data_IF_181309204124
#
_entry.id   IF_181309204124
#
_cell.length_a   1.000
_cell.length_b   1.000
_cell.length_c   1.000
_cell.angle_alpha   90.00
_cell.angle_beta   90.00
_cell.angle_gamma   90.00
#
_symmetry.space_group_name_H-M   'P 1'
#
loop_
_entity.id
_entity.type
_entity.pdbx_description
1 polymer ?
#
# COMPACT_ATOMS: atom_id res chain seq x y z
N UNK A 1 -23.26 -3.52 -3.48
CA UNK A 1 -21.81 -3.46 -4.25
C UNK A 1 -21.13 -3.89 -3.04
N UNK A 2 -20.43 -4.90 -3.33
CA UNK A 2 -19.65 -5.79 -1.80
C UNK A 2 -18.37 -4.85 -1.28
N UNK A 3 -17.95 -4.59 0.37
CA UNK A 3 -16.95 -4.58 0.45
C UNK A 3 -16.13 -6.05 0.39
N UNK A 4 -14.89 -5.65 -0.02
CA UNK A 4 -13.85 -7.26 0.33
C UNK A 4 -14.11 -7.38 2.20
N UNK A 5 -14.87 -8.59 2.02
CA UNK A 5 -14.52 -8.97 3.37
C UNK A 5 -13.08 -8.81 4.24
N UNK A 6 -13.29 -8.87 5.19
CA UNK A 6 -12.12 -9.47 6.24
C UNK A 6 -11.04 -10.44 5.92
N UNK A 7 -11.26 -11.38 5.68
CA UNK A 7 -11.02 -12.92 5.21
C UNK A 7 -10.06 -12.46 3.27
N UNK A 8 -10.94 -11.67 3.02
CA UNK A 8 -10.36 -11.15 1.51
C UNK A 8 -9.06 -10.33 2.03
N UNK A 9 -9.26 -9.49 2.62
CA UNK A 9 -8.53 -8.17 2.61
C UNK A 9 -7.08 -8.78 3.81
N UNK A 10 -7.01 -9.61 4.63
CA UNK A 10 -6.31 -10.26 5.05
C UNK A 10 -5.54 -11.15 4.34
N UNK A 11 -6.27 -11.98 3.41
CA UNK A 11 -5.19 -12.41 2.27
C UNK A 11 -4.54 -11.73 1.52
N UNK A 12 -5.01 -10.46 0.87
CA UNK A 12 -4.34 -9.76 0.40
C UNK A 12 -3.22 -9.27 1.09
N UNK A 13 -3.03 -8.54 2.33
CA UNK A 13 -2.28 -8.04 3.10
C UNK A 13 -1.15 -9.82 3.42
N UNK A 14 -1.19 -11.02 2.91
CA UNK A 14 -0.66 -11.96 3.35
C UNK A 14 0.28 -12.07 2.13
N UNK A 15 -0.39 -12.24 0.22
CA UNK A 15 0.14 -12.15 -0.77
C UNK A 15 1.05 -10.73 -0.66
N UNK A 16 0.31 -9.58 0.16
CA UNK A 16 1.81 -8.67 -0.30
C UNK A 16 2.68 -9.16 0.78
N UNK A 17 2.79 -9.79 1.95
CA UNK A 17 4.18 -9.80 2.91
C UNK A 17 4.90 -11.33 1.67
N UNK A 18 4.40 -12.16 1.43
CA UNK A 18 5.02 -13.30 0.63
C UNK A 18 5.41 -12.43 -0.79
N UNK A 19 5.10 -11.42 -1.14
CA UNK A 19 6.03 -10.65 -2.38
C UNK A 19 7.18 -10.07 -2.15
N UNK A 20 6.87 -9.46 -0.75
CA UNK A 20 7.70 -8.88 -0.21
C UNK A 20 9.20 -9.56 -0.08
N UNK A 21 8.84 -10.85 0.74
CA UNK A 21 9.85 -11.67 1.26
C UNK A 21 10.95 -12.43 0.39
N UNK A 22 9.68 -12.03 -1.20
CA UNK A 22 10.65 -12.48 -2.38
C UNK A 22 10.84 -11.89 -3.20
N UNK A 23 11.16 -10.54 -2.44
CA UNK A 23 11.63 -9.41 -3.46
C UNK A 23 10.78 -9.24 -4.45
N UNK A 24 9.66 -9.54 -4.77
CA UNK A 24 9.24 -9.78 -6.43
C UNK A 24 7.97 -7.96 -6.10
N UNK A 25 8.94 -6.66 -5.59
CA UNK A 25 8.59 -5.55 -5.63
C UNK A 25 8.54 -4.93 -6.82
N UNK A 26 7.72 -4.08 -7.18
CA UNK A 26 7.07 -2.73 -8.20
C UNK A 26 7.33 -1.70 -7.73
N UNK A 27 7.65 -0.37 -8.05
CA UNK A 27 6.80 0.54 -7.94
C UNK A 27 6.50 1.36 -9.57
N UNK A 28 5.08 1.72 -9.40
CA UNK A 28 4.82 2.26 -10.08
C UNK A 28 5.06 3.56 -11.00
N UNK A 29 5.46 4.38 -10.17
CA UNK A 29 5.88 6.11 -10.76
C UNK A 29 6.89 6.43 -9.35
N UNK A 30 8.37 5.74 -9.69
CA UNK A 30 9.64 5.97 -9.17
C UNK A 30 9.59 7.90 -8.43
N UNK A 31 9.11 8.61 -9.24
CA UNK A 31 9.15 9.79 -9.10
C UNK A 31 8.78 10.28 -7.71
N UNK A 32 7.04 9.93 -7.90
CA UNK A 32 6.22 10.04 -6.78
C UNK A 32 6.70 8.83 -5.50
N UNK A 33 7.25 7.44 -5.77
CA UNK A 33 7.52 6.99 -4.46
C UNK A 33 8.79 7.80 -3.90
N UNK A 34 9.73 8.13 -4.76
CA UNK A 34 11.15 9.25 -4.30
C UNK A 34 10.46 10.16 -3.30
N UNK A 35 9.33 11.53 -3.66
CA UNK A 35 8.97 12.16 -3.00
C UNK A 35 7.89 11.47 -1.52
N UNK A 36 7.19 10.63 -1.80
CA UNK A 36 6.64 10.01 -0.78
C UNK A 36 7.59 9.58 0.47
N UNK A 37 8.78 9.09 0.27
CA UNK A 37 9.99 8.14 0.85
C UNK A 37 10.67 9.05 1.83
N UNK A 38 11.11 10.23 0.68
CA UNK A 38 11.87 11.76 1.65
C UNK A 38 10.79 12.45 2.63
N UNK A 39 8.95 12.21 2.23
CA UNK A 39 7.98 12.99 3.57
C UNK A 39 8.27 12.73 4.74
N UNK A 40 8.14 10.75 4.00
CA UNK A 40 8.10 9.90 5.66
C UNK A 40 9.34 9.75 6.42
N UNK A 41 10.70 9.84 5.60
CA UNK A 41 11.99 10.16 5.99
C UNK A 41 12.96 9.07 6.34
N UNK A 42 12.44 7.86 4.96
CA UNK A 42 13.15 6.70 4.83
C UNK A 42 14.02 6.93 3.32
N UNK A 43 15.23 5.98 3.25
CA UNK A 43 15.22 6.11 2.02
C UNK A 43 15.25 5.23 0.75
N UNK A 44 14.50 4.97 -0.58
CA UNK A 44 14.40 4.72 -1.31
C UNK A 44 14.67 2.92 -1.69
N UNK A 45 16.00 3.06 -1.30
CA UNK A 45 16.90 1.91 -1.01
C UNK A 45 16.55 0.49 0.09
N UNK A 46 15.58 1.64 1.38
CA UNK A 46 15.14 0.60 2.05
C UNK A 46 13.50 0.33 1.75
N UNK A 47 13.09 0.54 0.55
CA UNK A 47 11.53 0.31 0.27
C UNK A 47 11.06 -0.99 0.85
N UNK A 48 11.83 -1.70 0.53
CA UNK A 48 11.35 -3.70 0.70
C UNK A 48 11.39 -3.44 2.48
N UNK A 49 12.55 -3.28 3.17
CA UNK A 49 12.53 -2.94 4.22
C UNK A 49 11.34 -2.31 5.43
N UNK A 50 11.15 -1.49 4.70
CA UNK A 50 10.39 -0.46 5.12
C UNK A 50 8.53 -1.06 5.19
N UNK A 51 8.47 -1.75 3.83
CA UNK A 51 7.32 -2.33 3.43
C UNK A 51 7.47 -3.65 4.37
N UNK A 52 8.13 -4.72 4.66
CA UNK A 52 8.40 -5.75 5.47
C UNK A 52 7.66 -5.24 6.99
N UNK A 53 8.13 -3.72 7.69
CA UNK A 53 7.46 -3.38 8.60
C UNK A 53 6.06 -3.34 8.64
N UNK A 54 5.76 -2.50 7.93
CA UNK A 54 4.41 -1.72 7.84
C UNK A 54 3.52 -2.83 7.62
N UNK A 55 3.33 -3.16 6.83
CA UNK A 55 2.23 -4.39 6.60
C UNK A 55 2.28 -5.35 7.60
N UNK A 56 3.28 -5.57 8.95
CA UNK A 56 2.79 -6.19 9.99
C UNK A 56 2.01 -5.17 10.92
N UNK A 57 2.27 -4.11 10.63
CA UNK A 57 0.90 -2.99 11.61
C UNK A 57 -0.09 -2.91 10.84
N UNK A 58 -0.49 -3.16 10.06
CA UNK A 58 -2.18 -3.04 8.71
C UNK A 58 -2.67 -4.25 9.23
N UNK A 59 -4.24 -4.01 9.49
CA UNK A 59 -5.24 -5.17 9.76
C UNK A 59 -6.23 -5.05 8.71
N UNK A 60 -7.06 -5.74 8.43
CA UNK A 60 -8.16 -5.64 7.61
C UNK A 60 -9.15 -4.38 7.87
N UNK A 61 -9.05 -3.84 9.07
CA UNK A 61 -9.84 -2.87 9.81
C UNK A 61 -8.93 -1.47 9.01
N UNK A 62 -8.17 -1.53 8.88
CA UNK A 62 -7.69 -0.33 8.01
C UNK A 62 -8.03 0.08 6.63
N UNK A 63 -8.36 -1.07 5.96
CA UNK A 63 -8.89 -0.45 4.98
C UNK A 63 -9.80 0.53 4.26
N UNK A 64 -9.54 1.32 3.90
CA UNK A 64 -10.13 2.52 3.28
C UNK A 64 -10.64 2.84 1.82
N UNK A 65 -10.26 1.93 1.11
CA UNK A 65 -10.61 1.70 -0.39
C UNK A 65 -12.23 1.93 -0.64
N UNK A 66 -12.32 1.66 -2.00
CA UNK A 66 -13.72 1.75 -2.61
C UNK A 66 -14.50 0.19 -2.26
N UNK A 67 -15.96 0.02 -2.50
CA UNK A 67 -16.50 -1.20 -2.45
C UNK A 67 -17.38 -0.94 -3.47
N UNK A 68 -16.91 -1.87 -4.36
CA UNK A 68 -16.04 -2.82 -4.54
C UNK A 68 -15.00 -1.63 -4.59
N UNK A 69 -13.28 -2.45 -4.36
CA UNK A 69 -12.04 -2.48 -4.79
C UNK A 69 -11.83 -0.98 -6.01
N UNK A 70 -11.27 0.02 -6.59
CA UNK A 70 -11.17 0.63 -7.43
C UNK A 70 -10.31 -0.24 -8.62
N UNK A 71 -9.96 -0.22 -9.55
CA UNK A 71 -9.43 -0.64 -10.45
C UNK A 71 -8.41 0.35 -11.07
N UNK A 72 -7.04 -0.18 -11.27
CA UNK A 72 -6.06 0.77 -11.76
C UNK A 72 -6.55 0.89 -13.27
N UNK A 73 -5.90 1.93 -13.59
CA UNK A 73 -5.87 2.67 -15.05
C UNK A 73 -4.27 2.30 -15.42
N UNK A 74 -3.30 2.60 -14.74
CA UNK A 74 -1.67 2.54 -15.10
C UNK A 74 -1.53 0.98 -15.60
N UNK A 75 -0.92 1.38 -16.74
CA UNK A 75 -0.16 0.25 -17.73
C UNK A 75 0.25 -1.07 -16.93
N UNK A 76 0.88 -0.81 -16.32
CA UNK A 76 1.27 -2.48 -15.17
C UNK A 76 0.20 -3.09 -14.57
N UNK A 77 -0.39 -2.73 -13.61
CA UNK A 77 -0.90 -3.05 -13.33
C UNK A 77 -2.88 -2.47 -13.81
N UNK A 78 -2.91 -2.55 -14.75
CA UNK A 78 -4.44 -1.74 -15.58
C UNK A 78 -5.35 -2.85 -15.43
N UNK A 79 -6.36 -2.81 -14.66
CA UNK A 79 -7.82 -3.69 -14.56
C UNK A 79 -7.61 -4.13 -13.07
N UNK A 80 -6.50 -4.41 -12.07
CA UNK A 80 -6.53 -4.78 -11.09
C UNK A 80 -6.74 -4.30 -10.30
N UNK A 81 -7.30 -4.57 -9.13
CA UNK A 81 -7.72 -4.05 -7.90
C UNK A 81 -6.54 -3.49 -6.89
N UNK A 82 -7.01 -2.10 -6.28
CA UNK A 82 -6.48 -1.52 -5.68
C UNK A 82 -6.72 -1.18 -4.01
N UNK A 83 -5.90 -1.83 -3.03
CA UNK A 83 -6.48 -2.32 -1.95
C UNK A 83 -5.24 -0.78 -1.42
N UNK A 84 -6.42 0.00 -0.78
CA UNK A 84 -5.72 1.28 0.25
C UNK A 84 -6.23 1.04 1.87
N UNK A 85 -4.82 1.35 2.27
CA UNK A 85 -4.90 1.23 4.04
C UNK A 85 -4.47 2.71 4.50
N UNK A 86 -5.40 2.86 5.77
CA UNK A 86 -5.05 4.00 6.43
C UNK A 86 -4.99 2.70 8.21
N UNK A 87 -3.51 4.27 8.79
CA UNK A 87 -3.69 3.45 9.84
C UNK A 87 -2.67 4.26 10.68
N UNK A 88 -2.54 4.36 11.97
CA UNK A 88 -1.26 4.55 12.81
C UNK A 88 0.13 3.97 12.67
N UNK A 89 1.03 4.86 12.30
CA UNK A 89 2.23 3.96 12.00
C UNK A 89 3.28 4.09 12.90
N UNK A 90 3.30 2.83 13.49
CA UNK A 90 4.26 3.21 15.01
C UNK A 90 5.82 3.20 13.87
N UNK A 91 5.92 3.25 12.79
CA UNK A 91 7.65 3.09 12.33
C UNK A 91 7.70 4.53 11.44
N UNK A 92 6.78 5.24 11.13
CA UNK A 92 6.83 6.52 10.85
C UNK A 92 6.52 8.03 11.70
N UNK A 93 5.84 7.55 13.09
CA UNK A 93 4.74 8.42 14.41
C UNK A 93 4.06 8.84 13.58
N UNK A 94 3.58 8.62 12.58
CA UNK A 94 2.30 9.65 11.89
C UNK A 94 0.96 8.44 11.62
N UNK A 95 -0.71 9.21 10.89
CA UNK A 95 -1.20 8.54 10.41
C UNK A 95 -0.77 8.17 9.18
N UNK A 96 -0.94 7.16 8.44
CA UNK A 96 0.13 6.79 7.14
C UNK A 96 -0.96 6.27 6.09
N UNK A 97 -0.72 5.89 5.01
CA UNK A 97 -1.37 5.58 3.87
C UNK A 97 -0.63 5.09 3.12
N UNK A 98 -1.51 3.73 2.58
CA UNK A 98 -0.64 2.53 1.73
C UNK A 98 -1.54 2.54 0.42
N UNK A 99 -1.37 2.41 -0.63
CA UNK A 99 -1.83 2.02 -1.86
C UNK A 99 -0.86 0.89 -2.58
N UNK A 100 -1.74 -0.74 -2.76
CA UNK A 100 -1.00 -1.80 -3.46
C UNK A 100 -2.37 -2.05 -4.39
N UNK A 101 -1.23 -2.67 -5.20
CA UNK A 101 -2.01 -3.88 -6.12
C UNK A 101 -1.34 -5.22 -5.78
N UNK A 102 -1.78 -6.19 -6.08
CA UNK A 102 -1.71 -7.71 -6.41
C UNK A 102 -1.74 -7.75 -8.09
N UNK A 103 -0.70 -8.80 -8.61
CA UNK A 103 -1.01 -8.97 -9.83
C UNK A 103 0.70 -10.12 -9.96
N UNK A 104 0.12 -11.12 -10.41
CA UNK A 104 0.92 -12.41 -10.64
C UNK A 104 2.07 -12.75 -9.43
N UNK A 105 1.63 -12.65 -8.15
CA UNK A 105 2.15 -12.88 -6.82
C UNK A 105 2.96 -11.60 -6.72
N UNK A 106 3.08 -10.48 -7.60
CA UNK A 106 4.17 -9.77 -6.92
C UNK A 106 3.32 -8.28 -6.27
N UNK A 107 4.17 -7.33 -5.64
CA UNK A 107 3.71 -6.34 -4.92
C UNK A 107 4.02 -4.95 -5.91
N UNK A 108 2.74 -4.08 -5.94
CA UNK A 108 3.19 -3.15 -7.18
C UNK A 108 2.46 -2.32 -5.74
N UNK A 109 3.79 -1.41 -6.03
CA UNK A 109 3.70 0.20 -4.70
C UNK A 109 2.88 1.22 -5.50
N UNK A 110 2.02 1.53 -5.19
CA UNK A 110 1.05 2.75 -5.97
C UNK A 110 1.28 4.03 -5.00
N UNK A 111 1.43 4.11 -4.20
CA UNK A 111 1.40 4.97 -3.37
C UNK A 111 1.98 5.12 -1.63
N UNK A 112 2.97 5.61 -1.05
CA UNK A 112 3.07 5.32 0.78
C UNK A 112 3.59 6.75 1.27
N UNK A 113 2.16 7.25 1.80
CA UNK A 113 2.85 8.80 2.45
C UNK A 113 2.35 8.84 3.66
N UNK A 114 2.74 10.03 4.40
CA UNK A 114 2.01 10.59 5.45
C UNK A 114 0.44 10.84 4.94
N UNK A 115 -0.55 10.33 6.02
CA UNK A 115 -2.35 10.49 5.70
C UNK A 115 -2.35 12.10 5.43
N UNK A 116 -2.89 12.70 4.15
CA UNK A 116 -3.34 14.22 4.27
C UNK A 116 -4.33 14.32 4.50
N UNK A 117 -5.40 13.66 4.98
CA UNK A 117 -6.85 13.76 5.83
C UNK A 117 -7.07 15.39 6.48
N UNK A 118 -5.77 16.31 6.18
CA UNK A 118 -6.12 17.84 7.11
C UNK A 118 -5.68 18.73 5.71
N UNK A 119 -6.08 18.22 4.53
CA UNK A 119 -5.77 19.92 3.86
C UNK A 119 -7.26 20.17 3.54
N UNK A 120 -8.12 20.63 4.03
CA UNK A 120 -9.86 20.55 3.53
C UNK A 120 -11.13 21.27 4.51
N UNK A 121 -9.97 22.66 5.35
CA UNK A 121 -10.40 23.25 6.28
C UNK A 121 -9.98 24.97 5.15
#
# INVERSE_FOLDING_TARGET
MERPSFKELYGKIEQAKDAIEKNQIFTIDLEVIAADAIELGYEVSEVNKILSIILKEIDPKNYVGNRPPQKSYKKEIKGFELFAFRWISKTFGCESYLKFSIKQDSFYLVSLHQDRSNKGE
#
